data_IF_372474141806
#
_entry.id   IF_372474141806
#
_cell.length_a   1.000
_cell.length_b   1.000
_cell.length_c   1.000
_cell.angle_alpha   90.00
_cell.angle_beta   90.00
_cell.angle_gamma   90.00
#
_symmetry.space_group_name_H-M   'P 1'
#
loop_
_entity.id
_entity.type
_entity.pdbx_description
1 polymer ?
#
# COMPACT_ATOMS: atom_id res chain seq x y z
N UNK A 1 -28.08 -16.26 -19.71
CA UNK A 1 -26.85 -16.54 -20.01
C UNK A 1 -25.38 -16.64 -19.00
N UNK A 2 -25.05 -17.92 -18.81
CA UNK A 2 -24.01 -17.80 -17.01
C UNK A 2 -22.67 -17.23 -17.64
N UNK A 3 -22.04 -16.87 -16.73
CA UNK A 3 -20.73 -16.13 -16.71
C UNK A 3 -20.13 -18.07 -15.66
N UNK A 4 -18.90 -18.57 -16.42
CA UNK A 4 -18.56 -19.18 -15.42
C UNK A 4 -16.94 -18.41 -15.22
N UNK A 5 -16.52 -18.84 -13.92
CA UNK A 5 -15.48 -18.41 -13.16
C UNK A 5 -14.47 -19.02 -14.17
N UNK A 6 -13.11 -18.50 -14.41
CA UNK A 6 -12.06 -18.34 -15.52
C UNK A 6 -11.89 -17.22 -16.24
N UNK A 7 -12.79 -16.25 -16.77
CA UNK A 7 -12.08 -14.91 -17.64
C UNK A 7 -10.82 -14.56 -16.73
N UNK A 8 -9.85 -14.88 -17.22
CA UNK A 8 -8.90 -13.91 -17.29
C UNK A 8 -9.28 -12.29 -17.76
N UNK A 9 -8.73 -11.48 -16.99
CA UNK A 9 -9.25 -10.24 -17.40
C UNK A 9 -8.06 -9.64 -18.51
N UNK A 10 -8.63 -8.99 -19.57
CA UNK A 10 -8.52 -8.56 -20.47
C UNK A 10 -7.35 -7.18 -20.31
N UNK A 11 -6.24 -7.50 -19.74
CA UNK A 11 -5.06 -6.38 -19.28
C UNK A 11 -5.18 -5.38 -20.35
N UNK A 12 -5.62 -5.36 -21.27
CA UNK A 12 -5.22 -4.81 -23.02
C UNK A 12 -5.80 -3.11 -23.07
N UNK A 13 -7.10 -3.19 -22.28
CA UNK A 13 -8.02 -1.97 -22.75
C UNK A 13 -8.67 -0.71 -21.57
N UNK A 14 -7.05 -0.69 -20.40
CA UNK A 14 -7.30 0.59 -19.44
C UNK A 14 -6.34 1.53 -19.74
N UNK A 15 -7.63 2.51 -20.91
CA UNK A 15 -7.25 3.41 -21.47
C UNK A 15 -7.15 4.55 -20.23
N UNK A 16 -6.24 5.06 -19.59
CA UNK A 16 -6.29 5.87 -18.64
C UNK A 16 -7.07 6.70 -18.58
N UNK A 17 -8.06 6.37 -17.63
CA UNK A 17 -8.89 7.03 -16.40
C UNK A 17 -8.63 7.01 -15.25
N UNK A 18 -8.40 7.85 -14.14
CA UNK A 18 -8.06 7.28 -12.49
C UNK A 18 -8.27 6.49 -12.64
N UNK A 19 -7.58 5.16 -12.05
CA UNK A 19 -8.42 4.10 -11.73
C UNK A 19 -8.66 3.84 -10.24
N UNK A 20 -8.26 4.78 -9.67
CA UNK A 20 -8.52 5.10 -7.95
C UNK A 20 -8.53 6.63 -7.82
N UNK A 21 -10.04 6.67 -7.28
CA UNK A 21 -10.15 8.37 -6.57
C UNK A 21 -9.89 8.66 -5.54
N UNK A 22 -9.50 9.72 -4.81
CA UNK A 22 -9.13 9.83 -3.51
C UNK A 22 -10.59 9.91 -2.74
N UNK A 23 -10.46 9.07 -1.39
CA UNK A 23 -11.06 8.80 -0.43
C UNK A 23 -12.12 7.67 -1.36
N UNK A 24 -11.72 7.28 -2.45
CA UNK A 24 -12.22 5.59 -2.42
C UNK A 24 -12.28 4.57 -1.96
N UNK A 25 -12.87 3.48 -1.56
CA UNK A 25 -12.79 2.49 -0.93
C UNK A 25 -11.87 1.51 -2.31
N UNK A 26 -10.84 0.76 -1.78
CA UNK A 26 -9.62 0.15 -2.46
C UNK A 26 -9.67 -1.11 -1.89
N UNK A 27 -9.51 -2.19 -2.72
CA UNK A 27 -8.35 -3.34 -2.08
C UNK A 27 -6.88 -3.41 -2.38
N UNK A 28 -6.41 -3.70 -1.03
CA UNK A 28 -4.71 -3.05 -1.11
C UNK A 28 -4.51 -5.04 -1.26
N UNK A 29 -3.79 -5.48 -2.22
CA UNK A 29 -3.44 -6.62 -2.41
C UNK A 29 -1.92 -6.52 -2.32
N UNK A 30 -1.32 -7.34 -0.80
CA UNK A 30 0.02 -7.08 -0.72
C UNK A 30 0.72 -9.12 -1.17
N UNK A 31 1.43 -9.16 -1.68
CA UNK A 31 1.98 -10.43 -2.16
C UNK A 31 3.66 -10.43 -1.71
N UNK A 32 3.31 -11.75 -1.12
CA UNK A 32 4.81 -11.98 -0.80
C UNK A 32 4.88 -13.43 -0.77
N UNK A 33 6.42 -13.79 -0.68
CA UNK A 33 6.48 -15.41 -1.25
C UNK A 33 5.70 -16.59 -0.04
N UNK A 34 4.78 -17.11 -0.79
CA UNK A 34 4.14 -17.71 -0.13
C UNK A 34 2.97 -17.24 0.96
N UNK A 35 2.60 -16.17 0.48
CA UNK A 35 1.19 -15.47 1.03
C UNK A 35 0.97 -14.44 0.29
N UNK A 36 -0.53 -14.28 -0.12
CA UNK A 36 -1.36 -12.93 -0.45
C UNK A 36 -2.08 -12.57 0.23
N UNK A 37 -2.37 -11.47 0.64
CA UNK A 37 -2.96 -10.70 1.85
C UNK A 37 -4.06 -9.46 1.05
N UNK A 38 -5.10 -9.84 1.22
CA UNK A 38 -6.01 -8.97 0.49
C UNK A 38 -6.50 -7.92 2.03
N UNK A 39 -7.08 -6.53 1.58
CA UNK A 39 -7.47 -5.84 2.68
C UNK A 39 -7.90 -4.85 2.20
N UNK A 40 -8.93 -4.25 2.87
CA UNK A 40 -9.97 -3.10 2.52
C UNK A 40 -9.28 -1.92 2.84
N UNK A 41 -8.92 -0.72 2.25
CA UNK A 41 -8.42 0.50 2.74
C UNK A 41 -9.22 1.88 1.96
N UNK A 42 -8.64 2.91 1.98
CA UNK A 42 -9.25 4.23 1.20
C UNK A 42 -8.38 4.77 0.67
N UNK A 43 -8.26 5.02 -0.35
CA UNK A 43 -7.34 5.39 -1.07
C UNK A 43 -7.35 7.16 -0.68
N UNK A 44 -6.23 7.74 -0.12
CA UNK A 44 -6.13 9.23 0.55
C UNK A 44 -5.63 9.99 -0.80
N UNK A 45 -5.08 9.51 -2.02
CA UNK A 45 -4.70 10.25 -3.68
C UNK A 45 -5.45 9.18 -4.74
N UNK A 46 -5.80 9.75 -5.58
CA UNK A 46 -6.48 9.40 -6.51
C UNK A 46 -4.88 8.72 -7.73
N UNK A 47 -5.13 7.91 -8.19
CA UNK A 47 -4.10 7.69 -8.82
C UNK A 47 -4.07 6.96 -10.52
N UNK A 48 -3.42 6.59 -11.55
CA UNK A 48 -3.80 5.86 -12.89
C UNK A 48 -2.76 4.46 -12.14
N UNK A 49 -2.69 3.90 -13.43
CA UNK A 49 -1.97 2.04 -13.51
C UNK A 49 -0.60 2.34 -13.44
N UNK A 50 0.01 1.69 -12.29
CA UNK A 50 1.78 1.77 -12.18
C UNK A 50 1.82 3.20 -11.11
N UNK A 51 0.93 3.92 -10.78
CA UNK A 51 0.95 5.33 -10.02
C UNK A 51 1.18 4.80 -8.40
N UNK A 52 2.10 5.42 -7.89
CA UNK A 52 2.36 5.11 -6.00
C UNK A 52 1.19 5.88 -5.52
N UNK A 53 0.56 5.63 -5.35
CA UNK A 53 -0.75 6.57 -3.82
C UNK A 53 -0.37 6.00 -2.58
N UNK A 54 -0.74 6.77 -1.64
CA UNK A 54 -0.68 6.56 -0.70
C UNK A 54 -2.75 5.85 -0.36
N UNK A 55 -2.46 4.69 0.73
CA UNK A 55 -3.97 4.11 0.70
C UNK A 55 -3.86 3.95 2.57
N UNK A 56 -5.28 4.77 3.22
CA UNK A 56 -5.31 4.17 4.33
C UNK A 56 -5.95 3.35 4.47
N UNK A 57 -5.19 2.30 5.84
CA UNK A 57 -5.83 0.74 6.37
C UNK A 57 -7.05 1.48 7.06
N UNK A 58 -8.22 1.31 7.17
CA UNK A 58 -9.60 1.23 7.61
C UNK A 58 -9.51 0.80 9.38
N UNK A 59 -8.65 -0.28 9.01
CA UNK A 59 -8.42 -1.17 10.47
C UNK A 59 -7.80 -0.75 11.00
N UNK A 60 -6.25 -0.78 10.63
CA UNK A 60 -5.14 0.08 11.76
C UNK A 60 -5.11 1.54 11.73
N UNK A 61 -5.58 1.79 10.60
CA UNK A 61 -5.58 3.68 10.55
C UNK A 61 -3.91 3.68 9.96
N UNK A 62 -3.05 2.87 9.43
CA UNK A 62 -1.70 2.62 8.94
C UNK A 62 -2.17 3.80 7.61
N UNK A 63 -1.31 4.94 7.31
CA UNK A 63 -0.89 4.79 5.83
C UNK A 63 0.26 4.17 5.10
N UNK A 64 -0.02 3.28 4.39
CA UNK A 64 0.27 2.70 3.24
C UNK A 64 0.93 3.12 2.03
N UNK A 65 1.67 3.35 1.60
CA UNK A 65 1.89 3.46 0.34
C UNK A 65 2.08 2.16 -0.72
N UNK A 66 1.10 2.15 -1.61
CA UNK A 66 1.04 1.43 -2.82
C UNK A 66 0.88 1.65 -4.42
N UNK A 67 1.07 0.66 -5.19
CA UNK A 67 0.81 0.62 -6.24
C UNK A 67 -0.06 0.74 -7.01
N UNK A 68 -0.53 1.53 -7.68
CA UNK A 68 -2.24 1.33 -8.29
C UNK A 68 -2.03 0.01 -9.61
N UNK A 69 -2.49 -0.86 -9.56
CA UNK A 69 -2.39 -2.26 -10.51
C UNK A 69 -4.18 -2.51 -11.39
N UNK A 70 -4.69 -1.99 -10.75
CA UNK A 70 -6.09 -1.86 -11.82
C UNK A 70 -7.22 -1.18 -10.43
N UNK A 71 -8.02 -1.27 -11.33
CA UNK A 71 -9.58 -0.07 -10.82
C UNK A 71 -10.00 -1.07 -9.43
N UNK A 72 -10.06 -0.02 -8.51
CA UNK A 72 -9.80 -0.22 -7.09
C UNK A 72 -9.42 -1.37 -6.74
N UNK A 73 -8.19 -1.35 -7.31
CA UNK A 73 -7.12 -2.71 -6.90
C UNK A 73 -5.75 -2.16 -6.75
N UNK A 74 -4.85 -2.10 -5.62
CA UNK A 74 -3.48 -1.26 -5.04
C UNK A 74 -2.50 -2.58 -4.63
N UNK A 75 -1.56 -2.49 -5.39
CA UNK A 75 -0.56 -3.76 -5.20
C UNK A 75 0.49 -2.80 -4.09
N UNK A 76 0.38 -3.05 -2.71
CA UNK A 76 1.82 -3.21 -2.14
C UNK A 76 2.82 -4.40 -1.61
N UNK A 77 3.79 -3.82 -1.86
CA UNK A 77 5.17 -4.54 -1.43
C UNK A 77 5.21 -4.05 0.00
N UNK A 78 5.37 -5.19 0.57
CA UNK A 78 5.97 -4.79 2.19
C UNK A 78 6.88 -3.99 2.20
N UNK A 79 7.25 -2.59 2.66
CA UNK A 79 8.00 -1.55 2.95
C UNK A 79 8.81 -2.21 4.18
N UNK A 80 9.52 -2.88 4.45
CA UNK A 80 10.13 -3.72 5.55
C UNK A 80 9.99 -2.13 6.57
N UNK A 81 9.00 -2.63 7.52
CA UNK A 81 8.90 -1.94 8.84
C UNK A 81 10.33 -1.25 9.43
N UNK A 82 10.90 0.41 8.47
CA UNK A 82 12.23 0.13 9.56
C UNK A 82 11.31 0.50 10.95
N UNK A 83 11.46 -0.46 11.55
CA UNK A 83 11.92 -0.27 13.47
C UNK A 83 12.60 0.79 13.51
N UNK A 84 11.71 2.02 14.28
CA UNK A 84 12.50 3.02 14.56
C UNK A 84 13.97 2.84 14.86
N UNK A 85 15.06 3.10 13.91
CA UNK A 85 16.43 3.09 14.69
C UNK A 85 16.20 4.61 15.43
N UNK A 86 16.06 4.79 16.57
CA UNK A 86 16.56 5.76 17.41
C UNK A 86 17.02 5.34 18.75
N UNK A 87 18.34 4.09 18.54
CA UNK A 87 19.34 4.21 19.89
C UNK A 87 20.17 5.44 19.18
N UNK A 88 19.83 6.34 20.13
CA UNK A 88 20.81 7.58 20.49
C UNK A 88 20.76 8.05 21.53
N UNK A 89 21.54 7.06 22.18
CA UNK A 89 21.97 7.82 23.64
C UNK A 89 23.32 7.82 23.56
N UNK A 90 24.30 8.60 23.32
CA UNK A 90 25.80 8.78 23.81
C UNK A 90 25.90 8.79 25.33
N UNK A 91 25.66 7.81 25.16
CA UNK A 91 26.39 7.65 27.02
C UNK A 91 27.69 9.07 26.81
N UNK A 92 27.62 10.35 28.23
CA UNK A 92 28.11 11.25 28.13
C UNK A 92 29.36 11.00 29.76
N UNK A 93 30.56 10.33 29.54
CA UNK A 93 31.19 10.13 30.31
C UNK A 93 31.91 11.55 30.99
N UNK A 94 32.06 12.08 32.16
CA UNK A 94 32.77 13.05 32.77
C UNK A 94 33.10 14.39 32.39
N UNK A 95 32.84 15.03 33.79
CA UNK A 95 33.46 16.35 34.12
C UNK A 95 32.28 16.57 35.15
N UNK A 96 33.09 16.77 36.69
CA UNK A 96 34.49 17.10 37.00
C UNK A 96 34.15 17.48 38.33
N UNK A 97 34.57 16.88 39.52
CA UNK A 97 34.54 17.15 40.98
C UNK A 97 35.06 18.64 40.78
N UNK A 98 34.27 19.16 41.15
CA UNK A 98 34.32 20.41 42.68
C UNK A 98 33.19 20.99 43.56
#
# INVERSE_FOLDING_TARGET
>A
RALRAGDALRAGDLAKPELVQRNESVTLVLETPGLVLTLRGKALEAGSLGEVVNVLNIHSKRTIPGVVSGPGRVTVVAATPRLAAAAAEPRNPARRTQ
#
